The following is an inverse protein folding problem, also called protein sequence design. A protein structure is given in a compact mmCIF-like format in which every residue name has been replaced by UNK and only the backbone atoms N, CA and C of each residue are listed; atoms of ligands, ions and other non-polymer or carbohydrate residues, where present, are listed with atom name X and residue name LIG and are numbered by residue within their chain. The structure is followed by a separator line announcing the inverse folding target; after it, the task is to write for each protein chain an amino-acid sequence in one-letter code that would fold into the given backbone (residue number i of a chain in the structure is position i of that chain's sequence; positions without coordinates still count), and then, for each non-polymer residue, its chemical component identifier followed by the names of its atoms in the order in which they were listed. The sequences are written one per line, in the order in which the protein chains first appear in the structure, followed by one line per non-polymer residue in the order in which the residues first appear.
data_IF_469378432525
#
_entry.id   IF_469378432525
#
_cell.length_a   1.000
_cell.length_b   1.000
_cell.length_c   1.000
_cell.angle_alpha   90.00
_cell.angle_beta   90.00
_cell.angle_gamma   90.00
#
_symmetry.space_group_name_H-M   'P 1'
#
loop_
_entity.id
_entity.type
_entity.pdbx_description
1 polymer ?
#
# COMPACT_ATOMS: atom_id res chain seq x y z
N UNK A 1 -14.47 -12.21 16.52
CA UNK A 1 -14.30 -10.83 17.28
C UNK A 1 -15.17 -10.02 17.47
N UNK A 2 -16.10 -9.54 17.93
CA UNK A 2 -17.10 -8.64 17.91
C UNK A 2 -16.94 -6.91 18.41
N UNK A 3 -17.33 -6.28 17.25
CA UNK A 3 -17.28 -4.56 18.42
C UNK A 3 -18.50 -4.41 18.84
N UNK A 4 -18.47 -4.34 20.36
CA UNK A 4 -19.75 -4.39 21.22
C UNK A 4 -19.90 -2.31 21.32
N UNK A 5 -20.42 -2.10 21.37
CA UNK A 5 -20.77 -0.69 22.14
C UNK A 5 -20.03 -0.34 23.45
N UNK A 6 -19.47 -1.01 24.47
CA UNK A 6 -17.69 -0.66 25.15
C UNK A 6 -16.77 -0.61 24.51
N UNK A 7 -16.64 -1.59 23.84
CA UNK A 7 -15.29 -1.61 23.15
C UNK A 7 -14.92 -0.15 21.93
N UNK A 8 -16.41 0.29 21.59
CA UNK A 8 -16.02 1.77 20.97
C UNK A 8 -15.91 2.98 21.46
N UNK A 9 -16.62 2.61 22.99
CA UNK A 9 -16.72 4.13 24.01
C UNK A 9 -15.28 4.20 24.22
N UNK A 10 -14.12 2.77 24.29
CA UNK A 10 -12.86 2.82 24.92
C UNK A 10 -12.20 3.35 23.45
N UNK A 11 -12.64 2.65 22.51
CA UNK A 11 -11.69 2.98 21.58
C UNK A 11 -11.52 4.81 21.31
N UNK A 12 -12.77 5.02 21.18
CA UNK A 12 -13.10 6.75 21.08
C UNK A 12 -11.84 7.40 22.78
N UNK A 13 -12.26 6.99 23.80
CA UNK A 13 -11.34 7.80 24.51
C UNK A 13 -9.89 7.14 24.69
N UNK A 14 -9.38 6.27 24.27
CA UNK A 14 -7.94 5.79 23.94
C UNK A 14 -7.50 6.38 22.72
N UNK A 15 -8.43 7.06 22.10
CA UNK A 15 -7.97 7.84 20.56
C UNK A 15 -7.88 9.18 21.24
N UNK A 16 -8.80 9.64 21.89
CA UNK A 16 -8.17 11.15 22.30
C UNK A 16 -7.22 11.54 23.49
N UNK A 17 -7.34 10.65 24.09
CA UNK A 17 -6.10 10.66 25.17
C UNK A 17 -4.73 10.09 24.35
N UNK A 18 -4.57 10.08 23.04
CA UNK A 18 -3.28 9.92 22.12
C UNK A 18 -2.75 8.73 22.30
N UNK A 19 -3.14 7.50 22.53
CA UNK A 19 -2.31 6.05 22.72
C UNK A 19 -1.69 5.97 21.56
N UNK A 20 -1.18 5.21 21.17
CA UNK A 20 -0.89 4.81 19.62
C UNK A 20 -2.08 3.46 19.57
N UNK A 21 -2.10 3.54 18.06
CA UNK A 21 -3.15 2.08 17.48
C UNK A 21 -2.44 0.92 18.09
N UNK A 22 -1.16 0.79 18.34
CA UNK A 22 -0.82 -0.79 18.63
C UNK A 22 -0.95 -1.43 20.18
N UNK A 23 -0.80 0.30 20.84
CA UNK A 23 -1.20 -0.61 22.49
C UNK A 23 -3.18 -0.51 22.24
N UNK A 24 -3.93 0.32 21.92
CA UNK A 24 -5.62 0.56 21.72
C UNK A 24 -5.61 -0.89 21.66
N UNK A 25 -4.96 -1.57 20.38
CA UNK A 25 -5.11 -2.73 19.90
C UNK A 25 -4.94 -3.71 20.98
N UNK A 26 -3.86 -3.89 21.51
CA UNK A 26 -3.72 -4.77 22.86
C UNK A 26 -4.85 -4.63 24.24
N UNK A 27 -5.12 -3.43 24.23
CA UNK A 27 -6.01 -3.31 25.31
C UNK A 27 -7.56 -3.59 24.99
N UNK A 28 -8.12 -3.85 24.04
CA UNK A 28 -9.45 -3.77 23.55
C UNK A 28 -9.47 -5.59 23.13
N UNK A 29 -8.00 -6.26 22.84
CA UNK A 29 -7.59 -7.25 22.34
C UNK A 29 -8.19 -7.61 20.64
N UNK A 30 -8.13 -6.25 19.94
CA UNK A 30 -8.54 -6.11 18.62
C UNK A 30 -6.73 -5.85 17.99
N UNK A 31 -7.17 -6.67 16.53
CA UNK A 31 -5.87 -6.01 16.00
C UNK A 31 -5.38 -4.82 15.60
N UNK A 32 -3.84 -4.44 15.33
CA UNK A 32 -3.81 -3.12 14.81
C UNK A 32 -4.72 -2.55 13.81
N UNK A 33 -4.90 -3.71 12.91
CA UNK A 33 -5.63 -3.46 11.18
C UNK A 33 -6.95 -3.26 11.65
N UNK A 34 -7.57 -3.75 12.94
CA UNK A 34 -8.93 -3.97 13.16
C UNK A 34 -9.45 -2.47 13.82
N UNK A 35 -8.39 -2.19 14.78
CA UNK A 35 -8.58 -0.30 15.64
C UNK A 35 -8.51 0.72 14.45
N UNK A 36 -7.73 0.55 13.42
CA UNK A 36 -7.47 1.96 12.24
C UNK A 36 -8.72 1.33 11.46
N UNK A 37 -9.30 0.57 10.89
CA UNK A 37 -10.41 0.45 10.60
C UNK A 37 -11.61 0.50 10.55
N UNK A 38 -12.02 0.72 12.47
CA UNK A 38 -13.13 0.86 13.00
C UNK A 38 -13.07 2.50 13.48
N UNK A 39 -11.80 2.85 13.84
CA UNK A 39 -11.44 4.51 13.50
C UNK A 39 -11.93 5.35 12.54
N UNK A 40 -11.87 5.28 11.48
CA UNK A 40 -11.52 5.41 10.18
C UNK A 40 -13.45 5.34 9.49
N UNK A 41 -14.11 4.69 10.23
CA UNK A 41 -15.58 3.86 9.62
C UNK A 41 -16.58 5.17 11.53
N UNK A 42 -16.07 5.09 11.69
CA UNK A 42 -16.98 6.19 12.40
C UNK A 42 -16.42 7.38 12.77
N UNK A 43 -15.12 8.05 11.83
CA UNK A 43 -15.10 9.29 11.56
C UNK A 43 -14.11 9.90 12.89
N UNK A 44 -13.46 8.92 13.28
CA UNK A 44 -12.28 9.84 14.25
C UNK A 44 -11.31 10.73 13.20
N UNK A 45 -10.65 11.87 14.23
CA UNK A 45 -9.91 12.24 13.48
C UNK A 45 -7.98 11.57 12.80
N UNK A 46 -8.05 11.78 11.30
CA UNK A 46 -6.96 11.21 11.09
C UNK A 46 -5.21 11.74 12.15
N UNK A 47 -4.75 10.81 12.49
CA UNK A 47 -3.69 11.55 13.70
C UNK A 47 -2.72 11.35 12.55
N UNK A 48 -1.70 12.07 12.50
CA UNK A 48 -0.47 11.69 11.70
C UNK A 48 0.61 11.01 12.87
N UNK A 49 0.53 9.99 12.16
CA UNK A 49 1.16 8.70 13.47
C UNK A 49 2.63 9.35 13.73
N UNK A 50 3.07 9.40 15.36
CA UNK A 50 4.12 9.38 15.50
C UNK A 50 5.04 7.82 15.35
N UNK A 51 5.99 7.69 14.13
CA UNK A 51 6.41 6.80 14.03
C UNK A 51 7.69 6.63 15.41
N UNK A 52 7.28 6.31 16.48
CA UNK A 52 7.71 5.77 17.31
C UNK A 52 8.56 4.38 16.70
N UNK A 53 9.68 4.59 16.35
CA UNK A 53 10.25 3.20 16.47
C UNK A 53 10.49 2.74 18.15
N UNK A 54 9.38 1.86 18.93
CA UNK A 54 9.98 1.57 19.97
C UNK A 54 11.13 1.08 19.08
N UNK A 55 12.43 1.08 19.96
CA UNK A 55 13.80 0.25 20.51
C UNK A 55 13.30 -0.52 21.07
N UNK A 56 12.98 -1.85 20.79
CA UNK A 56 12.85 -2.92 21.34
C UNK A 56 14.42 -3.65 21.34
N UNK A 57 14.92 -3.75 22.84
CA UNK A 57 16.26 -4.46 22.80
C UNK A 57 16.27 -5.43 22.40
N UNK A 58 17.20 -5.74 21.15
CA UNK A 58 17.28 -6.89 20.49
C UNK A 58 17.85 -7.64 21.70
N UNK A 59 17.30 -9.37 21.80
CA UNK A 59 17.96 -10.13 22.85
C UNK A 59 18.90 -10.80 21.93
N UNK A 60 19.93 -10.88 22.21
CA UNK A 60 21.53 -11.32 21.22
C UNK A 60 20.82 -12.99 20.69
N UNK A 61 20.52 -13.24 19.27
CA UNK A 61 20.41 -14.54 18.82
C UNK A 61 22.05 -14.39 18.59
N UNK A 62 22.29 -15.73 18.84
CA UNK A 62 23.78 -16.19 18.47
C UNK A 62 23.84 -15.99 17.24
N UNK A 63 25.27 -15.19 16.73
CA UNK A 63 25.71 -15.41 15.50
C UNK A 63 26.31 -16.38 14.57
N UNK A 64 26.36 -16.29 13.38
CA UNK A 64 26.80 -16.68 12.61
C UNK A 64 27.06 -15.90 11.51
N UNK A 65 28.37 -15.31 11.14
CA UNK A 65 29.23 -15.38 10.26
C UNK A 65 29.02 -15.40 8.92
N UNK A 66 29.63 -14.79 7.80
CA UNK A 66 30.19 -13.75 7.74
C UNK A 66 30.19 -13.22 6.06
N UNK A 67 30.09 -11.89 5.70
CA UNK A 67 30.95 -10.99 5.83
C UNK A 67 30.99 -9.67 4.64
N UNK A 68 31.51 -8.87 4.82
CA UNK A 68 31.92 -7.58 4.04
C UNK A 68 30.86 -6.62 3.19
N UNK A 69 30.96 -5.78 3.90
CA UNK A 69 31.49 -4.32 3.95
C UNK A 69 31.66 -3.80 2.63
N UNK A 70 31.44 -2.72 2.21
CA UNK A 70 31.74 -1.07 3.11
C UNK A 70 31.21 -0.26 2.22
N UNK A 71 30.79 0.72 3.45
CA UNK A 71 30.01 2.08 2.91
C UNK A 71 30.60 2.95 2.00
N UNK A 72 30.23 4.01 1.87
CA UNK A 72 31.12 5.54 1.78
C UNK A 72 29.51 6.30 1.43
N UNK A 73 29.11 7.94 1.74
CA UNK A 73 28.97 8.31 3.03
C UNK A 73 29.28 9.85 2.70
N UNK A 74 28.86 10.74 3.44
CA UNK A 74 28.41 12.40 3.07
C UNK A 74 27.60 12.42 3.71
N UNK A 75 27.64 13.07 5.02
CA UNK A 75 26.89 14.19 5.57
C UNK A 75 26.80 15.44 5.63
N UNK A 76 25.99 16.39 5.91
CA UNK A 76 26.55 17.41 6.61
C UNK A 76 25.08 17.88 7.44
N UNK A 77 25.71 19.02 8.43
CA UNK A 77 24.61 19.02 9.91
C UNK A 77 23.96 19.98 9.49
N UNK A 78 23.02 19.80 10.98
CA UNK A 78 22.00 20.99 11.60
C UNK A 78 21.97 22.02 11.27
N UNK A 79 20.70 23.02 11.23
CA UNK A 79 20.42 23.90 12.27
C UNK A 79 18.77 24.23 11.89
N UNK A 80 17.80 24.11 13.16
CA UNK A 80 16.84 25.27 13.39
C UNK A 80 17.18 26.62 13.49
N UNK A 81 16.63 28.10 13.85
CA UNK A 81 15.34 27.97 14.02
C UNK A 81 14.51 28.73 13.37
N UNK A 82 13.15 28.43 13.43
CA UNK A 82 11.70 29.72 12.53
C UNK A 82 12.08 30.87 13.61
N UNK A 83 11.88 32.60 12.28
CA UNK A 83 10.06 33.10 13.09
C UNK A 83 9.08 33.22 11.80
N UNK A 84 8.21 33.50 12.37
CA UNK A 84 6.96 33.96 11.78
C UNK A 84 6.91 34.76 10.60
N UNK A 85 5.88 34.66 10.22
CA UNK A 85 5.46 35.40 8.92
C UNK A 85 3.96 35.28 8.36
N UNK A 86 3.03 36.46 8.85
CA UNK A 86 1.20 35.53 8.09
C UNK A 86 1.46 36.24 6.96
N UNK A 87 0.09 36.82 6.02
CA UNK A 87 -0.92 35.63 5.41
C UNK A 87 -0.47 35.23 3.73
N UNK A 88 -0.28 34.32 2.88
CA UNK A 88 0.05 34.38 1.69
C UNK A 88 -1.34 34.16 1.01
N UNK A 89 -2.22 34.81 0.59
CA UNK A 89 -2.61 34.91 -0.96
C UNK A 89 -2.93 33.72 -1.52
N UNK A 90 -4.36 33.56 -2.00
CA UNK A 90 -4.96 32.56 -2.76
C UNK A 90 -4.24 32.73 -3.87
N UNK A 91 -4.12 31.74 -4.62
CA UNK A 91 -3.58 31.64 -5.95
C UNK A 91 -4.02 30.39 -7.06
N UNK A 92 -5.41 30.87 -7.57
CA UNK A 92 -6.13 29.90 -8.44
C UNK A 92 -4.76 29.97 -9.41
N UNK A 93 -4.40 28.69 -10.04
CA UNK A 93 -3.93 28.52 -11.18
C UNK A 93 -3.96 27.08 -11.48
N UNK A 94 -4.11 26.39 -12.28
CA UNK A 94 -3.78 24.91 -13.59
C UNK A 94 -3.98 23.94 -12.30
N UNK A 95 -4.83 22.93 -12.48
CA UNK A 95 -4.88 21.65 -12.21
C UNK A 95 -3.75 20.58 -12.56
N UNK A 96 -2.89 20.12 -12.14
CA UNK A 96 -1.96 19.22 -12.09
C UNK A 96 -2.41 17.83 -11.62
N UNK A 97 -2.34 17.18 -12.80
CA UNK A 97 -3.01 15.77 -12.55
C UNK A 97 -2.09 15.07 -11.36
N UNK A 98 -2.64 14.95 -9.89
CA UNK A 98 -2.09 14.70 -8.90
C UNK A 98 -1.30 13.12 -9.26
N UNK A 99 -0.45 12.87 -9.68
CA UNK A 99 0.75 11.36 -10.29
C UNK A 99 0.53 10.64 -9.06
N UNK A 100 -0.02 9.43 -8.89
CA UNK A 100 -0.22 8.33 -8.30
C UNK A 100 1.39 8.39 -8.33
N UNK A 101 2.21 7.72 -6.86
CA UNK A 101 3.62 7.37 -6.60
C UNK A 101 3.51 6.28 -7.46
N UNK A 102 4.42 6.66 -8.28
CA UNK A 102 4.88 5.44 -9.70
C UNK A 102 6.41 5.46 -8.76
N UNK A 103 6.13 4.54 -7.75
CA UNK A 103 7.55 4.18 -6.73
C UNK A 103 7.68 2.22 -6.39
N UNK A 104 8.01 1.70 -7.77
CA UNK A 104 8.19 0.19 -8.22
C UNK A 104 7.47 -0.74 -8.38
N UNK A 105 6.57 0.07 -9.29
CA UNK A 105 5.90 -1.14 -10.26
C UNK A 105 6.78 -1.38 -11.24
N UNK A 106 7.75 -2.62 -10.96
CA UNK A 106 8.27 -3.23 -12.25
C UNK A 106 7.92 -3.23 -13.05
N UNK A 107 8.36 -2.28 -14.23
CA UNK A 107 7.15 -2.05 -15.14
C UNK A 107 7.26 -3.37 -16.32
N UNK A 108 6.45 -4.03 -16.63
CA UNK A 108 6.81 -5.13 -17.41
C UNK A 108 7.55 -4.42 -18.72
N UNK A 109 8.15 -5.26 -19.08
CA UNK A 109 8.53 -5.11 -20.75
C UNK A 109 7.30 -5.04 -21.61
N UNK A 110 7.23 -4.72 -22.47
CA UNK A 110 6.47 -4.72 -23.97
C UNK A 110 6.75 -6.84 -24.47
N UNK A 111 7.94 -6.83 -24.06
CA UNK A 111 8.20 -8.56 -24.91
C UNK A 111 6.84 -9.18 -23.52
N UNK A 112 7.56 -9.03 -22.47
CA UNK A 112 6.42 -9.76 -21.35
C UNK A 112 5.21 -9.27 -21.34
N UNK A 113 5.01 -8.35 -21.55
CA UNK A 113 3.07 -8.24 -21.68
C UNK A 113 2.77 -9.48 -23.03
N UNK A 114 3.67 -9.20 -24.01
CA UNK A 114 3.38 -9.89 -24.90
C UNK A 114 3.02 -11.76 -25.04
N UNK A 115 3.98 -11.74 -24.04
CA UNK A 115 4.67 -13.12 -23.71
C UNK A 115 3.36 -13.63 -22.60
N UNK A 116 2.69 -12.50 -21.92
CA UNK A 116 1.57 -12.66 -20.86
C UNK A 116 0.28 -12.71 -21.31
N UNK A 117 -0.11 -12.26 -22.72
CA UNK A 117 -1.41 -12.42 -23.24
C UNK A 117 -1.98 -13.57 -23.83
N UNK A 118 -2.43 -14.40 -23.24
CA UNK A 118 -3.15 -15.59 -23.98
C UNK A 118 -4.12 -15.05 -24.77
N UNK A 119 -4.19 -15.82 -25.59
CA UNK A 119 -5.45 -15.06 -27.00
C UNK A 119 -6.96 -15.82 -26.67
N UNK A 120 -7.18 -16.55 -25.94
CA UNK A 120 -8.07 -17.17 -25.36
C UNK A 120 -8.47 -17.29 -23.42
N UNK A 121 -9.47 -17.05 -23.40
CA UNK A 121 -9.80 -16.97 -21.61
C UNK A 121 -11.23 -16.22 -21.00
N UNK A 122 -10.83 -16.00 -19.86
CA UNK A 122 -11.92 -15.16 -19.07
C UNK A 122 -11.58 -13.66 -18.93
N UNK A 123 -12.16 -12.97 -19.14
CA UNK A 123 -11.74 -11.22 -19.18
C UNK A 123 -11.66 -10.61 -18.22
N UNK A 124 -10.23 -9.83 -18.20
CA UNK A 124 -9.77 -9.08 -16.76
C UNK A 124 -11.34 -8.15 -16.46
N UNK A 125 -11.10 -8.60 -15.33
CA UNK A 125 -12.12 -8.07 -14.41
C UNK A 125 -11.70 -6.72 -13.60
N UNK A 126 -10.61 -5.73 -14.01
CA UNK A 126 -10.13 -4.81 -13.48
C UNK A 126 -11.09 -3.50 -13.81
N UNK A 127 -11.69 -2.45 -13.07
CA UNK A 127 -12.74 -1.28 -13.40
C UNK A 127 -12.08 -0.24 -14.05
N UNK A 128 -12.51 0.31 -15.17
CA UNK A 128 -11.97 1.60 -15.50
C UNK A 128 -13.25 2.76 -15.37
N UNK A 129 -12.33 3.45 -14.67
CA UNK A 129 -13.38 5.09 -14.58
C UNK A 129 -13.88 4.35 -13.00
N UNK A 130 -15.18 5.80 -12.81
CA UNK A 130 -15.85 6.04 -11.94
C UNK A 130 -17.50 5.16 -12.13
N UNK A 131 -17.67 3.58 -10.93
CA UNK A 131 -19.05 3.05 -11.17
C UNK A 131 -19.81 4.00 -11.16
N UNK A 132 -20.05 5.31 -11.32
CA UNK A 132 -21.44 6.25 -11.23
C UNK A 132 -21.52 7.19 -13.14
N UNK A 133 -20.02 6.66 -13.65
CA UNK A 133 -19.97 7.42 -14.94
C UNK A 133 -20.63 6.45 -15.72
N UNK A 134 -20.84 6.98 -16.93
CA UNK A 134 -21.63 6.35 -18.54
C UNK A 134 -20.35 5.52 -18.99
N UNK A 135 -18.71 5.98 -18.30
CA UNK A 135 -17.82 5.64 -19.00
C UNK A 135 -17.53 4.68 -18.25
N UNK A 136 -18.12 3.50 -17.15
CA UNK A 136 -17.33 2.98 -16.73
C UNK A 136 -17.33 1.04 -17.61
N UNK A 137 -16.07 1.09 -17.65
CA UNK A 137 -15.77 0.18 -18.21
C UNK A 137 -15.14 -1.22 -17.08
N UNK A 138 -14.82 -2.26 -18.09
CA UNK A 138 -14.05 -3.27 -17.46
C UNK A 138 -12.83 -3.81 -18.50
N UNK A 139 -11.51 -4.16 -18.09
CA UNK A 139 -10.32 -4.14 -19.01
C UNK A 139 -11.17 -5.54 -19.76
N UNK A 140 -10.82 -4.83 -21.39
CA UNK A 140 -10.88 -5.93 -22.55
C UNK A 140 -9.72 -6.97 -22.83
N UNK A 141 -8.40 -6.83 -21.52
CA UNK A 141 -7.38 -7.99 -22.29
C UNK A 141 -7.93 -9.51 -21.07
N UNK A 142 -7.56 -10.67 -22.10
CA UNK A 142 -7.74 -11.77 -21.24
C UNK A 142 -6.93 -11.65 -19.89
N UNK A 143 -7.41 -12.29 -18.99
CA UNK A 143 -6.91 -12.88 -17.43
C UNK A 143 -5.96 -13.49 -17.60
N UNK A 144 -5.09 -13.52 -16.13
CA UNK A 144 -4.07 -14.75 -16.57
C UNK A 144 -5.01 -15.75 -15.88
N UNK A 145 -4.08 -17.21 -16.08
CA UNK A 145 -4.63 -18.72 -15.55
C UNK A 145 -4.63 -18.41 -14.25
N UNK A 146 -5.72 -19.15 -13.65
CA UNK A 146 -6.18 -18.62 -11.93
C UNK A 146 -6.19 -17.75 -11.24
N UNK A 147 -5.76 -16.55 -12.10
CA UNK A 147 -6.34 -14.85 -11.53
C UNK A 147 -7.28 -14.49 -12.67
N UNK A 148 -7.70 -13.29 -11.76
CA UNK A 148 -8.80 -12.51 -12.05
C UNK A 148 -8.77 -11.81 -13.38
N UNK A 149 -7.22 -10.69 -13.35
CA UNK A 149 -6.89 -9.67 -13.65
C UNK A 149 -5.72 -10.21 -15.11
N UNK A 150 -5.59 -9.54 -15.97
CA UNK A 150 -4.63 -9.40 -16.77
C UNK A 150 -3.38 -9.15 -16.27
N UNK A 151 -2.11 -9.71 -17.43
CA UNK A 151 -0.68 -9.27 -16.43
C UNK A 151 -0.40 -7.62 -16.07
N UNK A 152 -1.11 -6.36 -17.14
CA UNK A 152 -1.02 -5.15 -15.88
C UNK A 152 -1.65 -5.21 -14.62
N UNK A 153 -2.62 -5.52 -14.77
CA UNK A 153 -3.42 -5.24 -13.73
C UNK A 153 -3.08 -6.68 -12.80
N UNK A 154 -2.99 -7.72 -12.83
CA UNK A 154 -1.81 -8.22 -11.50
C UNK A 154 -0.51 -7.41 -11.22
N UNK A 155 -0.13 -6.93 -12.10
CA UNK A 155 0.89 -5.68 -11.96
C UNK A 155 0.51 -5.02 -10.66
N UNK A 156 -1.29 -4.27 -10.84
CA UNK A 156 -1.66 -3.22 -9.98
C UNK A 156 -1.97 -3.89 -8.89
N UNK A 157 -2.63 -4.96 -8.67
CA UNK A 157 -3.28 -5.84 -7.67
C UNK A 157 -2.55 -5.98 -6.69
N UNK A 158 -1.16 -6.91 -6.98
CA UNK A 158 -0.57 -7.67 -5.77
C UNK A 158 0.62 -7.16 -5.89
N UNK A 159 1.03 -6.72 -4.48
CA UNK A 159 2.13 -6.12 -3.99
C UNK A 159 3.57 -7.36 -4.17
N UNK A 160 2.99 -8.48 -4.25
CA UNK A 160 4.11 -10.00 -4.48
C UNK A 160 4.21 -10.02 -5.38
N UNK A 161 3.65 -9.73 -6.89
CA UNK A 161 3.52 -10.22 -7.86
C UNK A 161 4.77 -10.94 -8.95
N UNK A 162 5.09 -11.88 -9.41
CA UNK A 162 6.15 -12.64 -10.11
C UNK A 162 5.80 -12.22 -11.43
N UNK A 163 6.17 -11.74 -12.84
CA UNK A 163 5.82 -12.13 -13.66
C UNK A 163 6.46 -13.78 -14.65
N UNK A 164 7.57 -13.76 -13.94
CA UNK A 164 8.15 -15.34 -14.65
C UNK A 164 6.95 -16.21 -14.60
N UNK A 165 6.45 -16.63 -13.39
CA UNK A 165 5.53 -17.47 -12.89
C UNK A 165 4.33 -17.62 -13.80
N UNK A 166 3.63 -16.49 -13.63
CA UNK A 166 2.98 -16.33 -15.05
C UNK A 166 2.93 -16.66 -16.34
N UNK A 167 4.16 -16.59 -17.15
CA UNK A 167 4.60 -16.70 -18.31
C UNK A 167 4.90 -17.98 -18.96
N UNK A 168 4.84 -18.74 -17.30
CA UNK A 168 5.53 -20.27 -17.24
C UNK A 168 4.28 -20.83 -17.64
N UNK A 169 2.79 -20.49 -16.50
CA UNK A 169 1.75 -20.45 -16.55
C UNK A 169 0.64 -20.41 -18.25
N UNK A 170 0.55 -19.47 -18.84
CA UNK A 170 0.56 -19.14 -19.91
C UNK A 170 1.21 -20.21 -21.40
N UNK A 171 2.44 -20.12 -21.20
CA UNK A 171 2.87 -20.67 -21.92
C UNK A 171 2.61 -22.86 -21.69
N UNK A 172 2.23 -22.80 -20.74
CA UNK A 172 1.78 -24.14 -20.25
C UNK A 172 0.43 -24.52 -21.24
N UNK A 173 -0.47 -23.63 -21.34
CA UNK A 173 -1.55 -23.04 -21.97
C UNK A 173 -1.63 -23.58 -23.44
N UNK A 174 -0.90 -22.14 -24.25
CA UNK A 174 -0.72 -22.19 -25.29
C UNK A 174 0.11 -23.59 -25.90
N UNK A 175 0.75 -24.89 -25.07
CA UNK A 175 1.55 -25.50 -25.74
C UNK A 175 0.40 -26.59 -25.50
N UNK A 176 -0.80 -26.96 -24.91
CA UNK A 176 -1.72 -27.77 -25.06
C UNK A 176 -3.00 -27.71 -26.14
#
# INVERSE_FOLDING_TARGET
MVWTDEKVKLLVQYWESGQSITQIGKQLGMTRNAVVGKAHRIGLAKRASPIMRSEKPAQPRPAATHGGGSSSGGGHTAAAPAPARAPVQVREDAATPVSHSQASQAQLTAAMLAALTPSTGPRCKWPIGDPKSSEFDFCTHVALPGKPYCASHCAAAYTNWNPESAVEAVKAINAA
#
